data_IF_583898672449
#
_entry.id   IF_583898672449
#
_cell.length_a   1.000
_cell.length_b   1.000
_cell.length_c   1.000
_cell.angle_alpha   90.00
_cell.angle_beta   90.00
_cell.angle_gamma   90.00
#
_symmetry.space_group_name_H-M   'P 1'
#
loop_
_entity.id
_entity.type
_entity.pdbx_description
1 polymer ?
#
# COMPACT_ATOMS: atom_id res chain seq x y z
N UNK A 1 -38.38 19.34 41.49
CA UNK A 1 -37.88 20.70 40.68
C UNK A 1 -36.48 20.42 40.14
N UNK A 2 -35.88 21.04 39.25
CA UNK A 2 -34.70 21.40 38.51
C UNK A 2 -33.90 20.08 38.43
N UNK A 3 -33.29 20.37 36.93
CA UNK A 3 -32.28 20.01 36.01
C UNK A 3 -31.57 21.24 36.18
N UNK A 4 -30.02 20.71 36.64
CA UNK A 4 -28.47 21.27 35.66
C UNK A 4 -27.62 20.04 36.24
N UNK A 5 -27.25 19.62 34.57
CA UNK A 5 -25.93 20.63 34.02
C UNK A 5 -24.29 20.68 34.56
N UNK A 6 -23.70 20.18 34.06
CA UNK A 6 -22.19 20.15 33.44
C UNK A 6 -20.47 20.09 34.28
N UNK A 7 -19.95 19.51 33.61
CA UNK A 7 -18.52 19.66 32.96
C UNK A 7 -17.40 19.78 34.51
N UNK A 8 -16.68 18.81 34.17
CA UNK A 8 -15.22 18.91 34.08
C UNK A 8 -14.06 17.84 34.93
N UNK A 9 -13.93 17.04 33.36
CA UNK A 9 -11.93 17.40 33.45
C UNK A 9 -10.98 16.47 34.18
N UNK A 10 -10.51 15.38 33.99
CA UNK A 10 -9.54 15.05 34.09
C UNK A 10 -8.70 14.29 32.58
N UNK A 11 -7.87 14.60 31.93
CA UNK A 11 -7.06 13.93 30.81
C UNK A 11 -6.41 14.83 30.49
N UNK A 12 -5.36 16.18 31.14
CA UNK A 12 -4.07 16.55 30.89
C UNK A 12 -2.89 15.75 31.73
N UNK A 13 -2.31 15.13 30.72
CA UNK A 13 -1.00 14.71 31.13
C UNK A 13 -0.77 13.17 29.97
N UNK A 14 -0.77 13.08 28.99
CA UNK A 14 0.27 12.49 28.05
C UNK A 14 0.88 13.05 26.47
N UNK A 15 0.60 13.97 26.43
CA UNK A 15 0.32 14.86 24.87
C UNK A 15 1.93 16.02 25.02
N UNK A 16 2.03 16.11 25.98
CA UNK A 16 3.35 16.92 25.25
C UNK A 16 5.25 16.60 25.70
N UNK A 17 5.04 15.13 25.42
CA UNK A 17 6.74 14.15 25.42
C UNK A 17 7.20 14.09 24.07
N UNK A 18 6.46 14.49 22.84
CA UNK A 18 7.12 14.27 21.71
C UNK A 18 7.70 15.49 20.24
N UNK A 19 7.42 16.21 20.96
CA UNK A 19 7.53 17.91 19.89
C UNK A 19 9.03 18.16 20.60
N UNK A 20 9.23 17.63 21.67
CA UNK A 20 11.15 18.70 21.27
C UNK A 20 12.36 17.85 21.64
N UNK A 21 12.80 17.32 20.10
CA UNK A 21 14.42 16.67 20.42
C UNK A 21 14.72 16.52 18.42
N UNK A 22 14.08 17.39 17.91
CA UNK A 22 14.43 18.00 16.47
C UNK A 22 15.93 19.00 16.82
N UNK A 23 16.99 18.93 15.87
CA UNK A 23 17.89 19.80 16.04
C UNK A 23 19.63 19.92 16.65
N UNK A 24 19.88 19.33 16.11
CA UNK A 24 21.71 19.75 16.23
C UNK A 24 22.50 19.19 15.08
N UNK A 25 23.48 20.25 14.64
CA UNK A 25 24.36 19.57 13.80
C UNK A 25 24.73 18.92 12.52
N UNK A 26 24.80 20.49 11.15
CA UNK A 26 26.05 21.32 10.79
C UNK A 26 27.56 20.57 10.62
N UNK A 27 27.65 20.35 9.51
CA UNK A 27 28.80 20.32 9.06
C UNK A 27 29.75 20.26 7.74
N UNK A 28 30.43 20.98 7.01
CA UNK A 28 31.26 20.52 6.17
C UNK A 28 30.67 19.99 4.79
N UNK A 29 30.95 20.52 3.12
CA UNK A 29 31.92 21.12 2.95
C UNK A 29 32.93 20.27 1.78
N UNK A 30 32.43 21.20 0.63
CA UNK A 30 33.15 20.33 -0.52
C UNK A 30 34.60 20.45 -0.85
N UNK A 31 35.57 19.82 -1.53
CA UNK A 31 37.06 19.70 -2.54
C UNK A 31 36.43 18.64 -2.91
N UNK A 32 36.21 18.39 -4.65
CA UNK A 32 37.33 18.50 -5.70
C UNK A 32 38.41 17.30 -5.60
N UNK A 33 38.49 16.92 -7.11
CA UNK A 33 38.33 17.08 -8.15
C UNK A 33 38.26 15.43 -8.82
N UNK A 34 37.56 15.00 -9.99
CA UNK A 34 38.02 14.18 -11.13
C UNK A 34 37.43 14.65 -12.49
N UNK A 35 38.44 15.26 -13.23
CA UNK A 35 38.61 15.47 -14.61
C UNK A 35 38.82 14.07 -15.56
N UNK A 36 37.58 13.82 -16.01
CA UNK A 36 38.57 12.70 -17.03
C UNK A 36 37.30 12.78 -18.67
N UNK A 37 38.09 13.50 -19.31
CA UNK A 37 38.07 13.25 -21.19
C UNK A 37 36.46 12.55 -21.64
N UNK A 38 36.28 13.58 -22.70
CA UNK A 38 35.47 12.47 -23.23
C UNK A 38 35.82 11.89 -24.98
N UNK A 39 36.31 10.89 -24.47
CA UNK A 39 36.32 10.16 -25.64
C UNK A 39 34.88 9.67 -26.49
N UNK A 40 34.89 9.62 -27.54
CA UNK A 40 33.58 8.97 -28.49
C UNK A 40 34.03 8.05 -29.59
N UNK A 41 33.60 6.38 -28.77
CA UNK A 41 33.70 5.44 -29.08
C UNK A 41 32.42 4.26 -28.85
N UNK A 42 31.66 3.54 -29.94
CA UNK A 42 31.30 2.54 -29.73
C UNK A 42 30.05 2.72 -29.22
N UNK A 43 28.69 2.91 -30.35
CA UNK A 43 27.38 2.06 -30.59
C UNK A 43 27.53 1.00 -30.66
N UNK A 44 27.25 -0.18 -29.14
CA UNK A 44 26.42 -1.38 -29.64
C UNK A 44 25.06 -1.31 -28.67
N UNK A 45 24.29 -1.45 -29.73
CA UNK A 45 23.18 -1.58 -29.55
C UNK A 45 22.91 -3.23 -29.62
N UNK A 46 22.20 -3.40 -28.27
CA UNK A 46 21.97 -5.00 -28.13
C UNK A 46 20.61 -5.14 -29.17
N UNK A 47 20.15 -6.13 -29.74
CA UNK A 47 19.12 -6.59 -30.50
C UNK A 47 17.82 -6.27 -29.53
N UNK A 48 16.91 -5.64 -29.73
CA UNK A 48 15.89 -6.01 -29.05
C UNK A 48 14.74 -7.01 -29.33
N UNK A 49 15.09 -7.61 -28.38
CA UNK A 49 14.17 -9.11 -28.01
C UNK A 49 12.56 -8.56 -28.71
N UNK A 50 11.97 -8.82 -29.33
CA UNK A 50 10.90 -8.68 -29.91
C UNK A 50 9.72 -9.78 -29.12
N UNK A 51 9.84 -9.36 -27.92
CA UNK A 51 8.69 -10.08 -27.03
C UNK A 51 6.92 -9.61 -27.70
N UNK A 52 6.49 -10.07 -28.73
CA UNK A 52 5.34 -9.67 -29.02
C UNK A 52 4.47 -11.26 -28.65
N UNK A 53 3.61 -10.60 -28.11
CA UNK A 53 2.00 -11.13 -27.85
C UNK A 53 0.94 -10.93 -27.29
N UNK A 54 0.09 -9.88 -27.65
CA UNK A 54 -1.15 -8.80 -27.02
C UNK A 54 -1.76 -9.62 -25.18
N UNK A 55 -0.84 -8.95 -25.02
CA UNK A 55 -1.99 -8.78 -23.19
C UNK A 55 -2.65 -7.81 -23.27
N UNK A 56 -4.05 -8.47 -23.16
CA UNK A 56 -6.00 -7.60 -22.93
C UNK A 56 -4.98 -6.34 -21.52
N UNK A 57 -5.40 -5.17 -21.68
CA UNK A 57 -4.62 -4.40 -20.56
C UNK A 57 -4.80 -5.07 -19.20
N UNK A 58 -4.03 -5.05 -18.67
CA UNK A 58 -3.62 -5.16 -17.27
C UNK A 58 -3.85 -4.39 -16.55
N UNK A 59 -4.83 -3.84 -14.83
CA UNK A 59 -4.60 -2.85 -14.84
C UNK A 59 -3.29 -1.84 -14.37
N UNK A 60 -3.28 -0.59 -15.14
CA UNK A 60 -1.99 -0.27 -14.93
C UNK A 60 -1.50 0.20 -13.83
N UNK A 61 -0.84 0.15 -12.67
CA UNK A 61 -0.55 0.67 -11.58
C UNK A 61 -0.58 2.36 -11.30
N UNK A 62 -2.20 2.48 -10.82
CA UNK A 62 -2.28 4.19 -10.59
C UNK A 62 -1.43 4.55 -9.42
N UNK A 63 -0.29 4.08 -8.21
CA UNK A 63 0.19 4.47 -7.97
C UNK A 63 1.69 4.14 -7.89
N UNK A 64 2.34 4.87 -6.96
CA UNK A 64 4.17 4.67 -6.78
C UNK A 64 4.31 3.74 -6.04
N UNK A 65 3.60 2.68 -5.63
CA UNK A 65 3.55 1.53 -4.43
C UNK A 65 4.30 0.29 -5.11
N UNK A 66 5.27 -0.21 -4.82
CA UNK A 66 6.10 -1.62 -5.18
C UNK A 66 4.98 -2.54 -6.15
N UNK A 67 5.20 -2.85 -6.95
CA UNK A 67 4.30 -4.46 -7.88
C UNK A 67 4.87 -5.83 -7.09
N UNK A 68 3.76 -6.13 -7.17
CA UNK A 68 3.67 -7.62 -6.95
C UNK A 68 2.99 -8.79 -7.71
N UNK A 69 3.52 -9.74 -8.64
CA UNK A 69 2.94 -10.33 -9.47
C UNK A 69 1.28 -11.42 -8.14
N UNK A 70 0.35 -11.43 -8.50
CA UNK A 70 -0.68 -12.14 -8.50
C UNK A 70 -0.26 -13.61 -8.03
N UNK A 71 0.73 -14.05 -9.03
CA UNK A 71 0.78 -15.48 -8.46
C UNK A 71 1.71 -15.99 -7.39
N UNK A 72 2.41 -14.72 -7.10
CA UNK A 72 4.03 -14.46 -6.16
C UNK A 72 2.81 -14.53 -4.31
N UNK A 73 1.83 -13.85 -4.46
CA UNK A 73 1.29 -13.88 -3.06
C UNK A 73 1.01 -15.34 -2.54
N UNK A 74 1.21 -14.85 -1.34
CA UNK A 74 0.69 -16.03 -0.38
C UNK A 74 -0.94 -17.02 -0.59
N UNK A 75 -1.10 -18.88 -0.99
CA UNK A 75 -1.98 -18.69 -1.47
C UNK A 75 -3.51 -18.55 -0.51
N UNK A 76 -3.23 -18.01 0.66
CA UNK A 76 -5.02 -17.01 0.94
C UNK A 76 -5.02 -16.22 0.34
N UNK A 77 -3.88 -15.47 -0.23
CA UNK A 77 -4.69 -13.96 -0.89
C UNK A 77 -4.50 -14.26 -2.24
N UNK A 78 -4.38 -15.21 -2.63
CA UNK A 78 -4.82 -15.96 -3.97
C UNK A 78 -6.02 -16.21 -4.32
N UNK A 79 -6.61 -16.70 -3.25
CA UNK A 79 -7.95 -17.65 -3.14
C UNK A 79 -8.67 -16.58 -2.53
N UNK A 80 -8.44 -14.86 -1.93
CA UNK A 80 -8.96 -14.34 -1.48
C UNK A 80 -9.52 -13.45 -3.09
N UNK A 81 -8.38 -13.21 -3.55
CA UNK A 81 -8.75 -12.66 -4.97
C UNK A 81 -10.27 -13.61 -5.57
N UNK A 82 -9.63 -14.69 -5.85
CA UNK A 82 -10.58 -15.52 -6.22
C UNK A 82 -12.65 -14.95 -5.92
N UNK A 83 -12.22 -15.10 -4.32
CA UNK A 83 -14.03 -14.93 -3.60
C UNK A 83 -14.23 -13.47 -4.39
N UNK A 84 -13.15 -12.42 -4.07
CA UNK A 84 -13.44 -11.15 -4.88
C UNK A 84 -13.65 -11.17 -6.24
N UNK A 85 -13.38 -11.99 -6.67
CA UNK A 85 -13.68 -12.12 -8.32
C UNK A 85 -14.78 -12.47 -8.88
N UNK A 86 -15.41 -13.39 -7.34
CA UNK A 86 -16.84 -13.81 -7.62
C UNK A 86 -17.95 -13.09 -6.82
N UNK A 87 -17.56 -12.30 -6.26
CA UNK A 87 -18.13 -11.23 -5.69
C UNK A 87 -18.82 -11.93 -4.05
N UNK A 88 -17.78 -13.09 -3.53
CA UNK A 88 -18.08 -13.47 -2.21
C UNK A 88 -18.82 -14.97 -2.43
N UNK A 89 -19.17 -15.36 -1.62
CA UNK A 89 -19.73 -15.28 -0.04
C UNK A 89 -18.23 -14.65 0.69
N UNK A 90 -17.64 -13.89 1.38
CA UNK A 90 -17.07 -13.04 2.32
C UNK A 90 -17.00 -14.04 3.81
N UNK A 91 -16.09 -14.63 3.52
CA UNK A 91 -15.62 -15.71 5.32
C UNK A 91 -15.50 -14.76 6.55
N UNK A 92 -15.60 -13.03 6.58
CA UNK A 92 -15.77 -12.11 7.72
C UNK A 92 -16.44 -11.39 8.04
N UNK A 93 -16.88 -10.89 8.47
CA UNK A 93 -18.28 -9.49 8.48
C UNK A 93 -17.52 -8.38 8.12
N UNK A 94 -16.50 -8.03 7.92
CA UNK A 94 -16.04 -6.82 8.17
C UNK A 94 -15.11 -7.15 6.11
N UNK A 95 -15.52 -8.07 5.41
CA UNK A 95 -14.96 -7.90 4.21
C UNK A 95 -16.34 -7.17 3.32
N UNK A 96 -15.41 -6.36 2.64
CA UNK A 96 -15.94 -5.88 1.98
C UNK A 96 -16.26 -4.28 1.81
N UNK A 97 -16.03 -3.79 3.37
CA UNK A 97 -16.39 -2.89 3.86
C UNK A 97 -15.23 -1.42 3.39
N UNK A 98 -16.01 -0.31 3.73
CA UNK A 98 -15.28 1.00 3.11
C UNK A 98 -13.85 1.04 3.98
N UNK A 99 -12.82 0.93 2.95
CA UNK A 99 -11.30 1.28 3.45
C UNK A 99 -11.26 3.11 3.44
N UNK A 100 -10.44 3.25 4.63
CA UNK A 100 -10.61 4.83 4.60
C UNK A 100 -9.45 5.53 3.97
N UNK A 101 -8.33 4.72 4.18
CA UNK A 101 -7.46 5.35 3.24
C UNK A 101 -6.77 6.65 4.43
N UNK A 102 -6.45 6.65 5.21
CA UNK A 102 -6.36 7.98 6.66
C UNK A 102 -5.17 8.51 6.30
N UNK A 103 -4.16 7.31 6.41
CA UNK A 103 -2.57 7.60 6.35
C UNK A 103 -2.31 8.24 4.41
N UNK A 104 -3.25 7.81 4.24
CA UNK A 104 -2.86 8.01 2.66
C UNK A 104 -1.64 7.50 1.86
N UNK A 105 -1.72 6.45 2.13
CA UNK A 105 -0.67 5.21 1.47
C UNK A 105 -1.01 4.90 0.18
N UNK A 106 -2.24 4.55 -0.52
CA UNK A 106 -2.97 4.58 -1.31
C UNK A 106 -3.05 6.07 -1.95
N UNK A 107 -3.44 6.18 -3.23
CA UNK A 107 -3.71 6.98 -4.04
C UNK A 107 -4.77 7.67 -3.85
N UNK A 108 -4.96 9.27 -3.82
CA UNK A 108 -5.76 9.91 -2.97
C UNK A 108 -7.21 10.12 -3.44
N UNK A 109 -8.09 9.38 -2.93
CA UNK A 109 -10.12 9.34 -4.23
C UNK A 109 -11.04 9.18 -3.03
N UNK A 110 -12.08 9.46 -3.48
CA UNK A 110 -13.33 10.06 -2.58
C UNK A 110 -13.45 9.16 -1.59
N UNK A 111 -14.79 9.63 -0.50
CA UNK A 111 -15.01 8.42 0.01
C UNK A 111 -15.41 6.94 -0.36
N UNK A 112 -15.07 6.34 0.32
CA UNK A 112 -15.97 4.85 -0.40
C UNK A 112 -15.46 4.32 -1.30
N UNK A 113 -14.77 4.75 -1.83
CA UNK A 113 -13.24 4.29 -3.65
C UNK A 113 -12.89 2.68 -2.67
N UNK A 114 -12.51 2.40 -1.95
CA UNK A 114 -11.72 1.46 -1.53
C UNK A 114 -12.38 0.62 -0.65
N UNK A 115 -12.41 -0.68 -1.04
CA UNK A 115 -12.95 -1.70 0.00
C UNK A 115 -11.72 -2.64 0.34
N UNK A 116 -11.74 -3.34 2.36
CA UNK A 116 -10.81 -4.38 2.02
C UNK A 116 -11.67 -5.56 2.09
N UNK A 117 -10.67 -6.44 2.35
CA UNK A 117 -10.86 -7.84 2.34
C UNK A 117 -9.70 -8.82 3.34
N UNK A 118 -10.41 -9.56 3.90
CA UNK A 118 -9.34 -10.44 4.97
C UNK A 118 -8.71 -11.04 3.73
N UNK A 119 -7.33 -11.70 4.51
CA UNK A 119 -6.33 -12.34 3.86
C UNK A 119 -6.21 -13.59 5.47
N UNK A 120 -6.54 -14.55 5.55
CA UNK A 120 -6.64 -15.24 6.23
C UNK A 120 -4.70 -15.94 6.85
N UNK A 121 -4.57 -15.99 8.03
CA UNK A 121 -3.08 -16.03 8.33
C UNK A 121 -3.38 -17.39 8.61
N UNK A 122 -2.87 -18.61 8.11
CA UNK A 122 -2.72 -19.97 8.86
C UNK A 122 -2.44 -20.15 10.32
N UNK A 123 -2.95 -20.73 11.17
CA UNK A 123 -2.95 -20.56 12.76
C UNK A 123 -3.50 -19.07 13.66
N UNK A 124 -3.90 -18.49 13.18
CA UNK A 124 -4.54 -17.27 14.09
C UNK A 124 -5.93 -17.62 14.19
N UNK A 125 -6.45 -17.50 14.81
CA UNK A 125 -7.81 -17.45 15.36
C UNK A 125 -8.10 -16.14 15.24
N UNK A 126 -7.79 -15.01 15.02
CA UNK A 126 -8.50 -13.82 14.55
C UNK A 126 -8.48 -13.57 13.21
N UNK A 127 -8.62 -12.56 13.17
CA UNK A 127 -8.80 -12.02 11.07
C UNK A 127 -7.01 -12.05 10.54
N UNK A 128 -6.17 -11.75 11.96
CA UNK A 128 -4.76 -11.58 11.36
C UNK A 128 -4.34 -9.98 10.76
N UNK A 129 -3.33 -9.85 10.05
CA UNK A 129 -2.87 -8.78 9.91
C UNK A 129 -3.09 -8.28 8.24
N UNK A 130 -3.22 -9.71 7.68
CA UNK A 130 -3.14 -9.71 6.50
C UNK A 130 -4.35 -9.07 5.43
N UNK A 131 -4.19 -8.27 3.96
CA UNK A 131 -5.51 -7.42 3.59
C UNK A 131 -5.31 -7.40 2.48
N UNK A 132 -6.68 -7.44 1.23
CA UNK A 132 -6.37 -7.14 -0.14
C UNK A 132 -7.35 -5.96 0.07
N UNK A 133 -6.77 -4.44 -0.67
CA UNK A 133 -7.84 -3.02 -0.90
C UNK A 133 -8.06 -2.96 -2.25
N UNK A 134 -9.02 -3.05 -2.56
CA UNK A 134 -9.67 -2.98 -4.07
C UNK A 134 -10.41 -1.53 -4.53
N UNK A 135 -10.31 -1.12 -5.16
CA UNK A 135 -10.24 0.19 -5.44
C UNK A 135 -11.41 0.11 -6.41
N UNK A 136 -12.51 1.35 -6.88
CA UNK A 136 -13.23 0.93 -7.67
C UNK A 136 -12.94 1.03 -9.46
N UNK A 137 -11.74 1.21 -9.25
CA UNK A 137 -10.67 1.28 -10.37
C UNK A 137 -10.30 0.07 -11.14
N UNK A 138 -10.70 -1.29 -9.81
CA UNK A 138 -10.46 -2.94 -10.20
C UNK A 138 -8.98 -2.73 -9.73
N UNK A 139 -7.87 -1.38 -9.46
CA UNK A 139 -6.74 -1.77 -8.91
C UNK A 139 -6.65 -2.42 -7.55
N UNK A 140 -5.57 -3.61 -6.87
CA UNK A 140 -5.57 -4.28 -5.92
C UNK A 140 -4.43 -4.06 -5.70
N UNK A 141 -4.15 -3.82 -3.84
CA UNK A 141 -3.16 -3.78 -2.77
C UNK A 141 -3.31 -4.67 -1.85
N UNK A 142 -2.15 -5.22 -1.67
CA UNK A 142 -1.77 -6.71 -0.81
C UNK A 142 -1.32 -5.70 0.33
N UNK A 143 -1.25 -5.48 1.58
CA UNK A 143 -0.93 -5.44 2.94
C UNK A 143 -0.79 -6.71 3.78
N UNK A 144 0.60 -7.08 4.28
CA UNK A 144 1.05 -8.03 5.44
C UNK A 144 0.67 -7.48 6.68
N UNK A 145 0.67 -6.53 7.21
CA UNK A 145 1.04 -5.15 8.04
C UNK A 145 0.06 -4.23 8.61
N UNK A 146 -1.47 -5.21 8.52
CA UNK A 146 -2.40 -4.12 8.66
C UNK A 146 -2.36 -2.79 8.60
N UNK A 147 -2.22 -2.73 7.19
CA UNK A 147 -2.29 -1.56 6.44
C UNK A 147 -1.16 -0.21 6.44
N UNK A 148 0.42 -0.98 7.57
CA UNK A 148 1.76 -0.23 7.53
C UNK A 148 2.30 -0.17 6.38
N UNK A 149 2.40 -1.38 5.20
CA UNK A 149 2.80 -0.87 4.07
C UNK A 149 1.47 -1.33 2.92
N UNK A 150 1.63 -1.40 1.38
CA UNK A 150 1.17 -2.09 0.64
C UNK A 150 1.98 -2.23 -1.20
N UNK A 151 2.00 -3.16 -1.50
CA UNK A 151 1.89 -3.84 -3.26
C UNK A 151 0.90 -3.79 -3.75
N UNK A 152 1.17 -3.22 -4.56
CA UNK A 152 -0.01 -2.95 -5.89
C UNK A 152 0.11 -4.64 -6.70
N UNK A 153 -1.09 -5.01 -6.94
CA UNK A 153 -1.32 -6.79 -7.47
C UNK A 153 -1.12 -6.72 -8.78
N UNK A 154 -0.36 -6.87 -9.24
CA UNK A 154 -0.35 -7.33 -10.81
C UNK A 154 -0.92 -8.92 -11.20
N UNK A 155 -2.08 -8.87 -11.62
CA UNK A 155 -2.94 -9.87 -11.46
C UNK A 155 -2.62 -10.53 -13.06
N UNK A 156 -1.43 -11.40 -13.27
CA UNK A 156 -1.36 -11.91 -14.78
C UNK A 156 -2.74 -12.68 -15.27
N UNK A 157 -3.01 -12.45 -16.82
CA UNK A 157 -3.91 -13.08 -17.27
C UNK A 157 -3.89 -14.56 -17.81
#
# INVERSE_FOLDING_TARGET
>A
MNRSRSKLVAFAGLVIAVVVLVVAMVGGGSLTSQTTTPEPGSTSTPPMATATAGATPAVANPSSLPAINASQLPKEARQTLALIAKGGPYPYDRDGVNFGNFEGLLPKKSGGFYKEYTVPTPGESDRGARRIIVGKDSAKYYTPDHYESFKFIVEDK
#
